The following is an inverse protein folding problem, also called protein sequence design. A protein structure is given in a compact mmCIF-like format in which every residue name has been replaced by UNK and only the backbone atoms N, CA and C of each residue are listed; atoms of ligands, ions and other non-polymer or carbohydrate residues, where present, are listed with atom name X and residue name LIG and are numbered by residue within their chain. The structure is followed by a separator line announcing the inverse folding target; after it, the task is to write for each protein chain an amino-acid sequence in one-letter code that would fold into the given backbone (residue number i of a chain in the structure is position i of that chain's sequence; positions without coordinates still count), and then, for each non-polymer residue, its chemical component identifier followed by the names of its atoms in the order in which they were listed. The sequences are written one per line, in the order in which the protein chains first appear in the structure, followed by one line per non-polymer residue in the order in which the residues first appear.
data_IF_330557788273
#
_entry.id   IF_330557788273
#
_cell.length_a   1.000
_cell.length_b   1.000
_cell.length_c   1.000
_cell.angle_alpha   90.00
_cell.angle_beta   90.00
_cell.angle_gamma   90.00
#
_symmetry.space_group_name_H-M   'P 1'
#
loop_
_entity.id
_entity.type
_entity.pdbx_description
1 polymer ?
#
# COMPACT_ATOMS: atom_id res chain seq x y z
N UNK A 1 -18.28 27.17 1.74
CA UNK A 1 -18.77 26.11 1.17
C UNK A 1 -17.98 25.56 0.42
N UNK A 2 -17.80 24.12 0.88
CA UNK A 2 -16.35 23.73 0.36
C UNK A 2 -16.87 21.57 -0.09
N UNK A 3 -18.22 21.57 0.30
CA UNK A 3 -18.71 20.26 0.55
C UNK A 3 -18.31 19.08 -0.37
N UNK A 4 -18.15 19.19 -1.68
CA UNK A 4 -17.87 18.35 -2.99
C UNK A 4 -16.17 17.99 -2.18
N UNK A 5 -14.80 18.44 -1.20
CA UNK A 5 -13.60 18.17 -1.46
C UNK A 5 -13.87 17.46 -0.41
N UNK A 6 -14.61 17.40 1.30
CA UNK A 6 -15.23 16.34 2.03
C UNK A 6 -15.38 15.43 1.71
N UNK A 7 -16.52 15.22 0.50
CA UNK A 7 -16.75 13.81 0.46
C UNK A 7 -15.81 12.83 0.08
N UNK A 8 -14.93 13.22 -0.77
CA UNK A 8 -13.53 12.53 -1.46
C UNK A 8 -12.94 12.03 -0.28
N UNK A 9 -12.54 12.91 0.89
CA UNK A 9 -12.07 12.27 1.65
C UNK A 9 -12.22 11.07 2.68
N UNK A 10 -13.91 11.69 3.10
CA UNK A 10 -14.42 10.69 3.75
C UNK A 10 -14.06 9.62 3.08
N UNK A 11 -14.36 9.53 1.44
CA UNK A 11 -14.38 8.40 0.53
C UNK A 11 -13.36 7.23 0.29
N UNK A 12 -12.13 8.09 0.64
CA UNK A 12 -11.07 7.82 -0.03
C UNK A 12 -10.27 7.18 1.76
N UNK A 13 -10.52 7.67 3.08
CA UNK A 13 -10.28 7.60 4.39
C UNK A 13 -11.14 6.03 4.21
N UNK A 14 -12.83 5.61 4.03
CA UNK A 14 -13.38 4.50 4.49
C UNK A 14 -12.93 3.41 3.21
N UNK A 15 -12.63 3.94 2.01
CA UNK A 15 -12.06 2.87 1.15
C UNK A 15 -10.36 2.25 1.38
N UNK A 16 -9.77 3.23 2.06
CA UNK A 16 -8.91 2.56 2.42
C UNK A 16 -8.88 1.92 3.71
N UNK A 17 -9.54 2.14 5.04
CA UNK A 17 -9.70 1.61 6.29
C UNK A 17 -10.02 0.00 5.68
N UNK A 18 -11.52 0.07 4.38
CA UNK A 18 -11.83 -1.12 3.72
C UNK A 18 -10.97 -2.08 3.32
N UNK A 19 -10.22 -1.33 2.58
CA UNK A 19 -9.18 -2.27 1.94
C UNK A 19 -8.07 -3.03 2.72
N UNK A 20 -7.43 -1.65 3.79
CA UNK A 20 -6.89 -2.90 4.61
C UNK A 20 -7.37 -3.62 5.77
N UNK A 21 -8.92 -3.67 6.27
CA UNK A 21 -9.30 -4.58 6.83
C UNK A 21 -9.55 -5.90 5.39
N UNK A 22 -10.00 -6.01 4.59
CA UNK A 22 -10.06 -7.24 3.53
C UNK A 22 -8.51 -7.40 3.58
N UNK A 23 -7.31 -6.91 3.67
CA UNK A 23 -5.73 -7.28 3.06
C UNK A 23 -5.96 -7.66 4.66
N UNK A 24 -6.12 -7.80 6.21
CA UNK A 24 -5.76 -8.61 6.56
C UNK A 24 -6.23 -9.93 7.25
N UNK A 25 -7.79 -9.94 6.68
CA UNK A 25 -8.82 -10.70 6.53
C UNK A 25 -8.24 -12.51 6.14
N UNK A 26 -8.05 -11.64 4.67
CA UNK A 26 -7.54 -12.37 3.32
C UNK A 26 -6.08 -12.73 4.11
N UNK A 27 -5.20 -11.89 4.32
CA UNK A 27 -3.97 -12.66 4.77
C UNK A 27 -3.83 -13.73 6.16
N UNK A 28 -4.91 -13.84 6.91
CA UNK A 28 -5.57 -14.59 8.10
C UNK A 28 -6.24 -16.15 7.58
N UNK A 29 -6.57 -15.46 6.35
CA UNK A 29 -7.16 -16.70 5.79
C UNK A 29 -6.21 -17.63 5.08
N UNK A 30 -5.77 -16.96 4.67
CA UNK A 30 -4.06 -17.17 3.45
C UNK A 30 -2.85 -17.85 4.98
N UNK A 31 -2.89 -18.10 5.85
CA UNK A 31 -1.60 -18.82 6.65
C UNK A 31 -1.36 -19.52 6.23
N UNK A 32 -1.57 -19.92 5.18
CA UNK A 32 -0.93 -21.23 4.59
C UNK A 32 1.02 -20.90 4.82
N UNK A 33 1.66 -21.85 5.03
CA UNK A 33 3.11 -21.56 4.86
C UNK A 33 3.23 -21.79 3.40
N UNK A 34 4.05 -20.52 2.84
CA UNK A 34 4.77 -20.15 1.06
C UNK A 34 6.25 -20.31 1.75
N UNK A 35 6.73 -21.50 0.73
CA UNK A 35 8.44 -22.32 0.53
C UNK A 35 8.37 -21.21 -0.58
N UNK A 36 9.04 -20.21 0.11
CA UNK A 36 10.20 -19.65 -1.32
C UNK A 36 11.38 -19.84 -1.53
N UNK A 37 11.35 -20.41 -2.84
CA UNK A 37 13.05 -20.97 -3.41
C UNK A 37 13.61 -19.97 -3.80
N UNK A 38 14.65 -19.63 -3.18
CA UNK A 38 15.78 -18.48 -3.97
C UNK A 38 16.75 -19.66 -4.59
N UNK A 39 17.49 -18.68 -4.95
CA UNK A 39 18.52 -19.61 -6.34
C UNK A 39 19.63 -20.53 -5.21
N UNK A 40 19.76 -19.66 -3.72
CA UNK A 40 20.87 -20.67 -2.88
C UNK A 40 20.25 -20.75 -1.89
N UNK A 41 19.11 -20.20 -1.57
CA UNK A 41 18.81 -20.83 0.07
C UNK A 41 16.75 -20.46 -0.13
N UNK A 42 16.04 -21.44 0.98
CA UNK A 42 14.73 -21.56 0.59
C UNK A 42 14.20 -20.91 2.27
N UNK A 43 13.19 -20.27 2.41
CA UNK A 43 12.99 -19.67 3.64
C UNK A 43 10.90 -20.13 3.38
N UNK A 44 10.65 -20.79 4.49
CA UNK A 44 8.85 -21.35 4.79
C UNK A 44 8.75 -19.46 5.79
N UNK A 45 7.58 -19.07 4.83
CA UNK A 45 7.15 -18.00 5.75
C UNK A 45 6.01 -18.12 5.70
N UNK A 46 4.62 -17.29 6.22
CA UNK A 46 3.23 -16.87 6.03
C UNK A 46 3.59 -16.25 5.24
N UNK A 47 2.53 -16.94 4.23
CA UNK A 47 1.88 -15.85 2.69
C UNK A 47 1.67 -14.95 3.05
N UNK A 48 0.81 -14.35 4.33
CA UNK A 48 0.35 -13.19 5.09
C UNK A 48 1.88 -12.40 5.30
N UNK A 49 2.51 -12.65 5.63
CA UNK A 49 3.71 -11.98 5.71
C UNK A 49 4.42 -11.53 4.65
N UNK A 50 4.15 -11.97 3.08
CA UNK A 50 5.05 -11.87 2.12
C UNK A 50 3.67 -10.87 1.24
N UNK A 51 2.60 -11.10 1.72
CA UNK A 51 1.87 -9.99 0.90
C UNK A 51 1.68 -8.54 1.95
N UNK A 52 1.56 -8.64 3.29
CA UNK A 52 2.31 -7.58 4.33
C UNK A 52 3.37 -6.55 3.69
N UNK A 53 4.45 -7.84 3.42
CA UNK A 53 5.90 -7.10 3.16
C UNK A 53 5.59 -6.29 1.86
N UNK A 54 4.70 -6.60 1.08
CA UNK A 54 4.91 -6.01 -0.53
C UNK A 54 3.58 -5.10 -0.38
N UNK A 55 2.79 -4.91 0.61
CA UNK A 55 2.11 -3.69 0.55
C UNK A 55 2.91 -2.56 0.63
N UNK A 56 4.02 -2.59 2.20
CA UNK A 56 4.57 -1.91 2.74
C UNK A 56 5.52 -1.20 1.57
N UNK A 57 6.37 -2.23 0.93
CA UNK A 57 6.86 -1.74 0.00
C UNK A 57 6.10 -0.94 -1.46
N UNK A 58 4.90 -1.38 -1.42
CA UNK A 58 4.57 -0.67 -2.96
C UNK A 58 4.26 1.02 -2.29
N UNK A 59 3.53 0.56 -0.70
CA UNK A 59 3.19 2.31 0.11
C UNK A 59 4.33 2.89 0.21
N UNK A 60 5.51 2.65 0.73
CA UNK A 60 6.91 3.02 0.49
C UNK A 60 7.53 3.81 -0.63
N UNK A 61 7.21 3.13 -1.65
CA UNK A 61 7.59 3.20 -3.31
C UNK A 61 6.62 4.78 -3.51
N UNK A 62 5.32 3.92 -3.31
CA UNK A 62 4.22 5.73 -3.74
C UNK A 62 4.84 6.73 -2.84
N UNK A 63 5.30 6.43 -1.54
CA UNK A 63 5.67 7.43 -0.53
C UNK A 63 6.48 8.20 -1.67
N UNK A 64 7.71 7.50 -1.87
CA UNK A 64 9.24 8.21 -2.24
C UNK A 64 8.75 8.87 -3.78
N UNK A 65 7.93 8.16 -4.17
CA UNK A 65 7.36 9.09 -5.57
C UNK A 65 7.14 9.92 -6.05
N UNK A 66 5.55 10.13 -4.49
CA UNK A 66 5.27 11.75 -4.29
C UNK A 66 5.80 12.79 -3.59
N UNK A 67 7.05 12.30 -3.00
CA UNK A 67 8.22 12.92 -2.60
C UNK A 67 8.67 13.57 -3.70
N UNK A 68 8.97 13.02 -4.62
CA UNK A 68 10.00 13.45 -6.07
C UNK A 68 8.77 14.23 -7.28
N UNK A 69 7.78 14.14 -6.81
CA UNK A 69 7.10 14.72 -8.23
C UNK A 69 6.21 16.25 -7.26
N UNK A 70 6.24 16.33 -6.14
CA UNK A 70 6.30 18.22 -5.77
C UNK A 70 6.87 18.97 -5.90
N UNK A 71 8.44 18.48 -6.56
CA UNK A 71 9.85 19.04 -7.24
C UNK A 71 9.11 20.42 -8.18
N UNK A 72 8.39 20.10 -8.88
CA UNK A 72 7.58 20.43 -10.09
C UNK A 72 6.43 21.37 -10.42
N UNK A 73 5.77 22.24 -9.44
CA UNK A 73 5.25 23.43 -9.76
C UNK A 73 5.47 24.88 -8.90
N UNK A 74 7.09 25.19 -9.25
CA UNK A 74 6.78 26.78 -9.13
C UNK A 74 7.50 27.52 -10.37
N UNK A 75 7.61 27.00 -11.21
CA UNK A 75 7.92 28.36 -12.64
C UNK A 75 6.64 27.73 -13.93
N UNK A 76 5.55 28.35 -13.23
CA UNK A 76 4.70 28.30 -14.37
C UNK A 76 4.20 30.06 -14.26
N UNK A 77 4.47 30.74 -13.40
CA UNK A 77 4.11 32.48 -13.12
C UNK A 77 5.28 33.30 -13.37
N UNK A 78 5.66 32.85 -14.67
CA UNK A 78 6.59 34.17 -15.41
C UNK A 78 6.16 34.44 -16.73
#
# INVERSE_FOLDING_TARGET
MNSKRDWKHQLAKTGGMLLLALLAIFSLQNLGMARIEFLVWSIEAPRGLIYVMLFLLGGLGGMLLRRRGCAKRSDADL
#
